data_IF_750880908906
#
_entry.id   IF_750880908906
#
_cell.length_a   1.000
_cell.length_b   1.000
_cell.length_c   1.000
_cell.angle_alpha   90.00
_cell.angle_beta   90.00
_cell.angle_gamma   90.00
#
_symmetry.space_group_name_H-M   'P 1'
#
loop_
_entity.id
_entity.type
_entity.pdbx_description
1 polymer ?
#
# COMPACT_ATOMS: atom_id res chain seq x y z
N UNK A 1 -21.13 0.97 3.36
CA UNK A 1 -20.48 -0.12 3.52
C UNK A 1 -20.69 -0.93 4.49
N UNK A 2 -20.20 -2.40 4.31
CA UNK A 2 -20.79 -3.18 5.81
C UNK A 2 -19.77 -3.57 6.59
N UNK A 3 -19.73 -3.92 7.90
CA UNK A 3 -19.13 -4.21 8.85
C UNK A 3 -18.01 -5.35 8.45
N UNK A 4 -18.58 -6.25 7.58
CA UNK A 4 -17.83 -7.26 7.67
C UNK A 4 -16.69 -7.01 6.31
N UNK A 5 -16.81 -6.17 5.45
CA UNK A 5 -15.54 -5.29 4.57
C UNK A 5 -14.71 -4.89 5.10
N UNK A 6 -15.14 -3.96 6.49
CA UNK A 6 -13.91 -3.36 7.11
C UNK A 6 -12.96 -4.12 7.67
N UNK A 7 -13.63 -5.21 8.30
CA UNK A 7 -12.79 -6.13 9.26
C UNK A 7 -11.93 -7.21 8.31
N UNK A 8 -12.38 -7.30 6.54
CA UNK A 8 -11.69 -7.85 5.83
C UNK A 8 -10.49 -7.38 4.97
N UNK A 9 -10.92 -5.80 5.27
CA UNK A 9 -9.76 -4.88 4.61
C UNK A 9 -8.81 -4.54 5.84
N UNK A 10 -9.26 -4.49 6.94
CA UNK A 10 -8.28 -4.81 8.19
C UNK A 10 -7.18 -5.76 8.23
N UNK A 11 -7.73 -6.94 8.22
CA UNK A 11 -7.12 -7.96 8.21
C UNK A 11 -6.04 -8.15 6.96
N UNK A 12 -6.82 -7.68 5.82
CA UNK A 12 -6.23 -7.81 4.84
C UNK A 12 -4.17 -6.55 5.21
N UNK A 13 -4.74 -5.61 5.60
CA UNK A 13 -3.54 -5.02 5.71
C UNK A 13 -2.59 -5.26 6.68
N UNK A 14 -3.03 -5.83 8.03
CA UNK A 14 -2.22 -7.10 8.43
C UNK A 14 -1.24 -7.63 7.76
N UNK A 15 -2.09 -8.74 7.03
CA UNK A 15 -1.59 -9.68 6.28
C UNK A 15 -0.08 -9.13 5.22
N UNK A 16 -0.53 -7.64 4.72
CA UNK A 16 0.78 -7.26 3.99
C UNK A 16 1.89 -6.84 4.96
N UNK A 17 1.65 -6.02 6.09
CA UNK A 17 2.44 -5.74 6.83
C UNK A 17 3.27 -6.49 7.39
N UNK A 18 2.57 -7.60 8.02
CA UNK A 18 3.41 -9.40 7.95
C UNK A 18 3.93 -9.33 7.30
N UNK A 19 4.00 -9.46 5.89
CA UNK A 19 4.85 -9.89 4.55
C UNK A 19 5.75 -8.74 4.52
N UNK A 20 5.48 -7.69 4.10
CA UNK A 20 7.09 -6.28 4.26
C UNK A 20 7.44 -6.49 5.55
N UNK A 21 7.23 -7.07 6.86
CA UNK A 21 8.12 -7.06 7.99
C UNK A 21 9.52 -8.48 8.39
N UNK A 22 8.90 -9.76 7.81
CA UNK A 22 9.11 -10.54 6.99
C UNK A 22 10.35 -9.87 5.98
N UNK A 23 10.44 -9.29 5.46
CA UNK A 23 11.42 -8.61 3.95
C UNK A 23 12.20 -7.46 4.69
N UNK A 24 12.24 -7.37 5.85
CA UNK A 24 13.29 -6.23 6.98
C UNK A 24 12.75 -4.67 6.36
N UNK A 25 11.31 -4.63 6.37
CA UNK A 25 10.52 -2.95 5.88
C UNK A 25 9.95 -2.89 7.79
N UNK A 26 10.04 -1.69 7.70
CA UNK A 26 9.15 -1.66 9.19
C UNK A 26 7.66 -0.75 8.88
N UNK A 27 6.79 -0.64 9.28
CA UNK A 27 5.42 0.07 8.79
C UNK A 27 5.41 1.19 9.56
N UNK A 28 5.51 2.35 8.43
CA UNK A 28 5.77 3.43 9.32
C UNK A 28 4.35 4.33 9.37
N UNK A 29 3.22 4.15 9.04
CA UNK A 29 1.89 4.51 8.72
C UNK A 29 1.28 3.31 8.53
N UNK A 30 -0.11 3.39 9.00
CA UNK A 30 -0.97 2.31 8.38
C UNK A 30 -2.10 3.28 8.57
N UNK A 31 -3.01 3.31 7.18
CA UNK A 31 -4.21 3.65 6.99
C UNK A 31 -4.09 5.56 7.40
N UNK A 32 -2.93 5.70 6.76
CA UNK A 32 -2.43 7.61 6.61
C UNK A 32 -3.78 7.98 5.64
N UNK A 33 -4.13 8.76 6.61
CA UNK A 33 -5.54 9.99 5.60
C UNK A 33 -5.18 11.58 5.58
N UNK A 34 -5.33 12.15 5.10
CA UNK A 34 -5.84 13.69 4.68
C UNK A 34 -6.82 14.21 4.05
N UNK A 35 -6.89 15.61 3.85
CA UNK A 35 -8.50 15.70 3.14
C UNK A 35 -8.16 15.00 1.57
N UNK A 36 -7.07 15.00 1.45
CA UNK A 36 -7.39 14.74 -0.25
C UNK A 36 -6.92 13.13 -0.28
N UNK A 37 -6.73 12.21 0.33
CA UNK A 37 -7.51 10.86 0.56
C UNK A 37 -6.60 10.01 1.82
N UNK A 38 -6.39 9.07 1.30
CA UNK A 38 -5.89 7.77 2.09
C UNK A 38 -4.69 6.82 1.54
N UNK A 39 -3.60 6.12 1.93
CA UNK A 39 -2.86 5.65 2.04
C UNK A 39 -2.84 4.71 2.81
N UNK A 40 -2.93 2.89 2.21
CA UNK A 40 -3.58 1.88 3.23
C UNK A 40 -1.69 1.65 4.13
N UNK A 41 -0.78 1.65 3.54
CA UNK A 41 0.37 1.00 3.80
C UNK A 41 1.50 2.49 3.93
N UNK A 42 2.11 2.51 4.56
CA UNK A 42 3.56 3.38 4.18
C UNK A 42 4.83 2.83 4.97
N UNK A 43 5.57 2.18 4.24
CA UNK A 43 6.66 1.40 4.55
C UNK A 43 8.21 1.98 4.69
N UNK A 44 8.97 1.78 5.10
CA UNK A 44 10.83 1.64 4.99
C UNK A 44 11.21 0.98 5.40
N UNK A 45 12.46 1.17 4.20
CA UNK A 45 13.88 0.21 4.38
C UNK A 45 14.85 0.55 3.49
N UNK A 46 15.73 1.01 4.51
CA UNK A 46 17.06 1.27 4.01
C UNK A 46 17.12 2.52 2.85
N UNK A 47 17.06 3.84 3.27
CA UNK A 47 16.40 4.63 2.13
C UNK A 47 15.67 4.67 1.18
N UNK A 48 14.68 3.90 1.68
CA UNK A 48 13.58 3.63 0.93
C UNK A 48 11.80 3.94 1.75
N UNK A 49 11.21 4.60 0.79
CA UNK A 49 9.91 4.43 0.79
C UNK A 49 8.96 3.89 0.62
N UNK A 50 8.12 3.01 0.18
CA UNK A 50 7.02 2.31 -0.34
C UNK A 50 6.04 2.81 0.38
N UNK A 51 4.78 3.04 -0.53
CA UNK A 51 3.77 3.50 -0.51
C UNK A 51 2.56 2.43 -0.93
N UNK A 52 1.68 1.85 -0.26
CA UNK A 52 1.11 0.54 -0.82
C UNK A 52 -0.18 0.21 -0.98
N UNK A 53 -0.42 0.36 -1.69
CA UNK A 53 -2.31 0.00 -1.96
C UNK A 53 -2.57 -1.68 -1.37
N UNK A 54 -3.81 -1.64 -0.61
CA UNK A 54 -4.07 -3.17 -0.47
C UNK A 54 -5.41 -3.50 -0.64
N UNK A 55 -5.57 -4.17 -1.69
CA UNK A 55 -7.06 -5.00 -2.63
C UNK A 55 -7.16 -6.18 -1.99
N UNK A 56 -8.08 -5.67 -0.88
CA UNK A 56 -8.67 -7.96 -0.50
C UNK A 56 -8.93 -8.07 -1.37
N UNK A 57 -9.28 -9.61 -2.50
CA UNK A 57 -9.82 -10.39 -3.60
C UNK A 57 -10.43 -11.32 -2.46
N UNK A 58 -11.71 -11.92 -3.12
CA UNK A 58 -11.93 -13.49 -2.73
C UNK A 58 -11.42 -14.03 -4.47
N UNK A 59 -11.67 -13.91 -5.06
CA UNK A 59 -10.52 -14.32 -6.65
C UNK A 59 -9.34 -14.53 -6.19
N UNK A 60 -8.81 -15.50 -6.86
CA UNK A 60 -7.46 -15.79 -6.86
C UNK A 60 -6.72 -15.56 -8.37
N UNK A 61 -7.75 -14.73 -9.07
CA UNK A 61 -7.04 -14.42 -10.25
C UNK A 61 -6.28 -12.81 -10.01
N UNK A 62 -5.23 -13.26 -10.45
CA UNK A 62 -3.97 -12.03 -10.37
C UNK A 62 -3.80 -11.10 -11.60
N UNK A 63 -4.04 -10.17 -11.94
CA UNK A 63 -3.78 -8.84 -12.78
C UNK A 63 -2.35 -7.94 -12.83
N UNK A 64 -1.86 -7.18 -13.11
CA UNK A 64 -0.05 -6.37 -13.20
C UNK A 64 -0.29 -5.62 -12.30
N UNK A 65 -1.31 -5.99 -10.96
CA UNK A 65 -0.98 -4.28 -10.36
C UNK A 65 -1.79 -3.24 -10.66
N UNK A 66 -0.71 -2.71 -11.77
CA UNK A 66 -1.13 -1.37 -12.06
C UNK A 66 -2.53 -1.60 -12.41
N UNK A 67 -2.97 -2.21 -13.20
CA UNK A 67 -4.13 -2.75 -14.44
C UNK A 67 -5.45 -2.03 -12.58
N UNK A 68 -5.12 -2.87 -11.74
CA UNK A 68 -5.81 -3.22 -10.83
C UNK A 68 -5.72 -1.66 -9.80
N UNK A 69 -5.15 -0.58 -10.48
CA UNK A 69 -5.13 0.82 -9.93
C UNK A 69 -5.56 1.70 -10.87
N UNK A 70 -6.35 2.52 -11.18
CA UNK A 70 -6.66 2.73 -12.62
C UNK A 70 -6.04 4.36 -12.44
N UNK A 71 -5.63 4.76 -13.45
CA UNK A 71 -4.94 5.96 -13.87
C UNK A 71 -4.89 7.00 -12.52
N UNK A 72 -6.72 7.38 -12.53
CA UNK A 72 -6.33 8.64 -11.89
C UNK A 72 -6.49 8.08 -10.01
N UNK A 73 -6.25 6.97 -9.50
CA UNK A 73 -6.03 6.51 -8.47
C UNK A 73 -4.31 6.63 -8.29
N UNK A 74 -3.69 6.26 -9.18
CA UNK A 74 -1.95 6.11 -9.77
C UNK A 74 -1.93 7.80 -9.18
N UNK A 75 -2.10 8.49 -10.20
CA UNK A 75 -2.40 10.06 -10.01
C UNK A 75 -2.13 10.58 -8.64
N UNK A 76 -3.16 10.03 -7.51
CA UNK A 76 -3.50 10.63 -6.19
C UNK A 76 -2.82 9.98 -5.42
N UNK A 77 -2.13 8.74 -5.51
CA UNK A 77 -1.13 8.02 -4.76
C UNK A 77 -0.01 8.87 -4.35
N UNK A 78 0.49 9.14 -6.25
CA UNK A 78 1.83 10.23 -6.40
C UNK A 78 1.79 11.43 -5.26
N UNK A 79 0.73 12.47 -5.59
CA UNK A 79 0.43 13.22 -4.60
C UNK A 79 0.31 13.12 -3.45
N UNK A 80 -0.11 11.84 -2.90
CA UNK A 80 -0.20 11.89 -1.11
C UNK A 80 1.17 11.08 -0.60
N UNK A 81 1.86 10.33 -1.14
CA UNK A 81 2.98 10.42 -1.46
C UNK A 81 3.78 11.30 -1.39
N UNK A 82 4.33 12.38 -2.43
CA UNK A 82 4.92 13.47 -2.07
C UNK A 82 4.34 14.62 -0.81
N UNK A 83 2.84 14.75 -0.64
CA UNK A 83 2.68 14.76 0.47
C UNK A 83 2.82 14.77 2.09
N UNK A 84 3.51 13.37 1.91
CA UNK A 84 3.86 12.77 3.00
C UNK A 84 5.06 13.06 3.02
N UNK A 85 5.70 12.65 2.07
CA UNK A 85 6.87 13.41 2.37
C UNK A 85 7.75 14.49 2.80
N UNK A 86 6.79 15.39 2.25
CA UNK A 86 7.10 16.69 2.57
C UNK A 86 6.86 16.88 4.33
N UNK A 87 6.14 16.60 4.75
CA UNK A 87 5.70 16.60 6.51
C UNK A 87 6.98 15.84 7.24
N UNK A 88 7.71 14.78 6.45
CA UNK A 88 8.93 13.99 7.27
C UNK A 88 10.42 14.72 7.37
N UNK A 89 10.29 16.03 5.93
CA UNK A 89 11.72 16.76 6.08
C UNK A 89 13.25 16.47 5.69
N UNK A 90 12.90 14.89 5.29
CA UNK A 90 13.70 14.21 5.25
C UNK A 90 14.00 13.80 3.87
N UNK A 91 15.60 13.68 3.82
CA UNK A 91 15.85 13.41 2.14
C UNK A 91 15.35 11.76 2.25
N UNK A 92 14.57 11.19 0.84
CA UNK A 92 14.43 9.54 0.86
C UNK A 92 15.29 9.16 -0.40
N UNK A 93 16.38 8.79 -0.30
CA UNK A 93 16.92 8.07 -1.91
C UNK A 93 15.57 7.73 -2.85
N UNK A 94 14.78 6.61 -2.41
CA UNK A 94 14.12 5.63 -3.53
C UNK A 94 12.62 6.00 -2.68
N UNK A 95 11.77 6.34 -3.70
CA UNK A 95 10.09 6.07 -3.82
C UNK A 95 9.59 5.24 -4.45
N UNK A 96 8.69 4.31 -3.81
CA UNK A 96 8.34 3.15 -4.17
C UNK A 96 6.75 2.90 -4.57
N UNK A 97 5.84 3.04 -5.24
CA UNK A 97 4.14 2.48 -5.03
C UNK A 97 4.00 1.03 -5.56
N UNK A 98 3.25 0.20 -4.13
CA UNK A 98 3.14 -0.94 -4.64
C UNK A 98 1.92 -0.89 -4.68
N UNK A 99 1.24 -2.52 -4.96
CA UNK A 99 0.21 -3.07 -4.97
C UNK A 99 0.31 -3.98 -4.28
N UNK A 100 -0.20 -4.54 -3.37
CA UNK A 100 -0.41 -5.58 -2.08
C UNK A 100 -2.16 -6.63 -2.89
N UNK A 101 -2.01 -7.40 -3.14
CA UNK A 101 -3.33 -8.55 -3.09
C UNK A 101 -3.19 -9.21 -2.47
N UNK A 102 -4.86 -9.27 -1.77
CA UNK A 102 -4.75 -10.28 -0.41
C UNK A 102 -5.79 -11.36 -0.87
N UNK A 103 -5.61 -12.27 -0.63
CA UNK A 103 -6.54 -13.30 -0.82
C UNK A 103 -6.68 -14.46 0.06
N UNK A 104 -7.89 -15.84 0.43
CA UNK A 104 -7.62 -16.63 1.31
C UNK A 104 -6.01 -17.44 1.28
N UNK A 105 -5.48 -17.56 -0.05
CA UNK A 105 -4.76 -18.23 -0.22
C UNK A 105 -3.24 -17.75 0.14
N UNK A 106 -2.79 -16.42 0.02
CA UNK A 106 -2.26 -15.73 0.28
C UNK A 106 -1.70 -14.42 0.12
N UNK A 107 -0.80 -13.27 0.17
CA UNK A 107 -0.23 -12.54 -0.20
C UNK A 107 0.35 -11.79 -1.56
N UNK A 108 0.13 -11.78 -2.19
CA UNK A 108 1.08 -10.97 -3.35
C UNK A 108 1.17 -9.71 -3.81
N UNK A 109 2.41 -9.39 -3.68
CA UNK A 109 2.95 -7.96 -4.26
C UNK A 109 3.27 -7.38 -5.32
N UNK A 110 2.92 -6.43 -5.50
CA UNK A 110 3.42 -5.90 -7.25
C UNK A 110 4.50 -4.91 -6.76
N UNK A 111 5.94 -4.63 -7.03
CA UNK A 111 6.45 -3.89 -6.51
C UNK A 111 6.72 -2.81 -7.33
N UNK A 112 6.61 -1.85 -7.18
CA UNK A 112 6.82 -0.48 -8.10
C UNK A 112 5.95 -1.10 -9.40
N UNK A 113 4.53 -0.88 -9.20
CA UNK A 113 3.45 -1.29 -9.94
C UNK A 113 3.15 -0.09 -10.56
N UNK A 114 3.26 0.98 -10.47
CA UNK A 114 3.52 2.37 -10.72
C UNK A 114 4.18 3.17 -10.90
#
# INVERSE_FOLDING_TARGET
MTARRIDLGRSGEERVARRYEAHGYVVLERNWRTRRGEVDLILGREGSIVFCEVKTRTSTRFGTGAEAVGWRKQRRLRQLGAEYLATRGSFVPEVRFDVAWVSPTGVRVFEAAF
#
